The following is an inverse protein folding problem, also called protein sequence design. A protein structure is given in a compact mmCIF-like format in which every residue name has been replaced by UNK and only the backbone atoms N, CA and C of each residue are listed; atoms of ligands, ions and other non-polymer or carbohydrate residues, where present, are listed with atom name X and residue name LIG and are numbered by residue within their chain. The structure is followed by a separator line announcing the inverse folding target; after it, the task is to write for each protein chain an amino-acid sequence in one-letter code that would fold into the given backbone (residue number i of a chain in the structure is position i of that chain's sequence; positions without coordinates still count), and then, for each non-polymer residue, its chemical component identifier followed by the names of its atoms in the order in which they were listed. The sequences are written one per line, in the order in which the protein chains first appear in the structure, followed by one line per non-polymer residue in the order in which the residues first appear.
data_IF_661157132773
#
_entry.id   IF_661157132773
#
_cell.length_a   1.000
_cell.length_b   1.000
_cell.length_c   1.000
_cell.angle_alpha   90.00
_cell.angle_beta   90.00
_cell.angle_gamma   90.00
#
_symmetry.space_group_name_H-M   'P 1'
#
loop_
_entity.id
_entity.type
_entity.pdbx_description
1 polymer ?
#
# COMPACT_ATOMS: atom_id res chain seq x y z
N UNK A 1 -3.01 8.28 -4.14
CA UNK A 1 -2.83 9.53 -3.69
C UNK A 1 -2.52 10.30 -4.96
N UNK A 2 -1.34 9.80 -5.64
CA UNK A 2 -0.91 10.73 -7.15
C UNK A 2 -1.96 11.72 -7.61
N UNK A 3 -3.31 10.48 -8.08
CA UNK A 3 -4.42 10.99 -8.87
C UNK A 3 -5.17 11.72 -8.26
N UNK A 4 -5.24 11.81 -6.87
CA UNK A 4 -5.98 13.39 -6.19
C UNK A 4 -5.38 14.66 -6.32
N UNK A 5 -3.86 14.02 -5.64
CA UNK A 5 -2.79 15.50 -5.89
C UNK A 5 -2.50 15.83 -7.53
N UNK A 6 -2.78 15.08 -8.90
CA UNK A 6 -2.78 16.24 -10.11
C UNK A 6 -4.26 15.77 -10.45
N UNK A 7 -5.29 16.10 -9.76
CA UNK A 7 -6.44 16.54 -10.00
C UNK A 7 -7.49 15.37 -10.96
N UNK A 8 -7.12 14.30 -11.10
CA UNK A 8 -7.39 13.30 -12.10
C UNK A 8 -8.76 12.98 -11.35
N UNK A 9 -8.93 12.96 -9.92
CA UNK A 9 -10.09 12.11 -9.08
C UNK A 9 -10.43 13.12 -8.34
N UNK A 10 -11.91 13.95 -7.62
CA UNK A 10 -12.13 14.59 -6.64
C UNK A 10 -12.18 14.27 -5.45
N UNK A 11 -11.80 13.08 -5.47
CA UNK A 11 -12.07 12.03 -3.72
C UNK A 11 -11.41 10.76 -4.03
N UNK A 12 -10.94 10.10 -3.26
CA UNK A 12 -10.24 9.20 -2.81
C UNK A 12 -10.65 8.32 -1.55
N UNK A 13 -10.78 6.67 -2.20
CA UNK A 13 -11.30 6.05 -0.67
C UNK A 13 -10.22 4.82 -0.21
N UNK A 14 -9.54 5.00 0.61
CA UNK A 14 -8.12 4.26 1.32
C UNK A 14 -8.69 3.20 2.33
N UNK A 15 -8.35 1.88 1.50
CA UNK A 15 -8.93 1.02 2.67
C UNK A 15 -7.74 0.07 3.12
N UNK A 16 -7.23 -0.38 4.01
CA UNK A 16 -6.77 -1.44 4.85
C UNK A 16 -7.17 -1.78 5.58
N UNK A 17 -7.01 -3.52 5.29
CA UNK A 17 -7.49 -4.36 6.92
C UNK A 17 -6.59 -4.17 7.67
N UNK A 18 -5.59 -4.18 7.82
CA UNK A 18 -4.69 -3.72 8.97
C UNK A 18 -4.62 -2.64 9.50
N UNK A 19 -5.36 -3.17 10.67
CA UNK A 19 -5.81 -1.52 12.00
C UNK A 19 -4.66 -0.30 12.11
N UNK A 20 -3.51 -1.38 12.25
CA UNK A 20 -2.47 -0.18 12.49
C UNK A 20 -1.99 0.69 11.04
N UNK A 21 -2.41 0.24 9.71
CA UNK A 21 -2.27 1.20 8.34
C UNK A 21 -3.61 1.80 8.57
N UNK A 22 -5.11 1.42 8.76
CA UNK A 22 -5.88 2.15 8.64
C UNK A 22 -5.86 3.10 9.40
N UNK A 23 -4.69 3.04 10.69
CA UNK A 23 -5.05 4.15 12.22
C UNK A 23 -4.10 5.16 11.91
N UNK A 24 -3.10 4.93 11.02
CA UNK A 24 -2.51 5.86 10.14
C UNK A 24 -2.93 6.65 9.49
N UNK A 25 -3.57 6.29 8.41
CA UNK A 25 -4.64 7.23 7.26
C UNK A 25 -5.47 8.38 8.32
N UNK A 26 -6.37 7.50 8.74
CA UNK A 26 -6.95 8.24 9.75
C UNK A 26 -6.70 9.17 10.71
N UNK A 27 -5.25 8.64 10.79
CA UNK A 27 -5.16 9.94 12.32
C UNK A 27 -4.38 11.08 11.17
N UNK A 28 -3.40 10.95 10.27
CA UNK A 28 -3.30 11.55 9.20
C UNK A 28 -4.18 12.83 8.41
N UNK A 29 -5.24 12.24 8.24
CA UNK A 29 -6.55 12.87 8.02
C UNK A 29 -6.99 13.66 8.95
N UNK A 30 -6.90 13.47 10.20
CA UNK A 30 -8.31 14.03 11.59
C UNK A 30 -6.85 14.55 12.17
N UNK A 31 -6.02 14.52 12.59
CA UNK A 31 -4.86 14.85 13.10
C UNK A 31 -3.60 15.68 12.96
N UNK A 32 -3.40 16.33 11.59
CA UNK A 32 -2.64 16.36 11.06
C UNK A 32 -1.64 17.01 11.61
N UNK A 33 -2.00 17.98 12.21
CA UNK A 33 -0.84 19.20 13.18
C UNK A 33 -0.40 17.94 14.27
N UNK A 34 -1.23 17.44 15.42
CA UNK A 34 -0.74 16.33 16.19
C UNK A 34 -0.03 15.81 15.53
N UNK A 35 0.19 14.78 14.40
CA UNK A 35 1.16 13.94 13.80
C UNK A 35 2.07 14.42 13.80
N UNK A 36 1.98 15.53 12.90
CA UNK A 36 3.32 16.11 12.51
C UNK A 36 4.37 16.34 13.74
N UNK A 37 3.55 16.96 14.57
CA UNK A 37 4.38 17.25 16.26
C UNK A 37 5.04 16.19 16.55
N UNK A 38 4.09 15.03 16.51
CA UNK A 38 5.08 13.77 16.91
C UNK A 38 6.39 13.65 15.88
N UNK A 39 5.99 13.17 14.53
CA UNK A 39 7.16 12.86 13.78
C UNK A 39 8.07 14.19 13.84
N UNK A 40 8.19 14.81 14.27
CA UNK A 40 9.27 16.27 14.61
C UNK A 40 9.75 15.86 15.91
N UNK A 41 9.42 15.99 16.56
CA UNK A 41 10.07 15.74 18.14
C UNK A 41 9.79 14.40 19.12
N UNK A 42 9.51 13.19 18.46
CA UNK A 42 9.84 11.50 18.88
C UNK A 42 11.04 11.53 18.65
N UNK A 43 12.03 11.17 19.76
CA UNK A 43 12.90 10.10 20.00
C UNK A 43 12.72 9.42 18.85
N UNK A 44 14.23 8.99 17.85
CA UNK A 44 14.26 7.78 17.39
C UNK A 44 15.46 7.08 17.75
N UNK A 45 15.10 5.80 18.79
CA UNK A 45 16.23 5.41 19.64
C UNK A 45 15.51 3.91 19.69
N UNK A 46 15.70 2.99 20.08
CA UNK A 46 15.46 1.30 20.23
C UNK A 46 14.19 1.64 20.95
N UNK A 47 14.39 2.45 22.18
CA UNK A 47 13.20 2.42 23.18
C UNK A 47 12.29 2.89 22.47
N UNK A 48 12.03 3.74 22.02
CA UNK A 48 10.94 4.45 21.15
C UNK A 48 10.65 2.82 20.23
N UNK A 49 11.38 2.33 19.57
CA UNK A 49 11.13 1.41 18.38
C UNK A 49 10.60 0.43 19.63
N UNK A 50 10.63 -0.45 20.74
CA UNK A 50 10.34 -1.44 21.30
C UNK A 50 8.83 -0.62 21.38
N UNK A 51 8.69 0.61 22.28
CA UNK A 51 7.30 1.02 22.45
C UNK A 51 6.11 0.68 21.45
N UNK A 52 6.99 1.58 20.35
CA UNK A 52 6.50 1.24 18.85
C UNK A 52 5.14 -0.08 18.36
N UNK A 53 6.81 -0.99 18.76
CA UNK A 53 6.09 -1.90 18.37
C UNK A 53 5.41 -2.52 19.29
N UNK A 54 5.27 -2.90 20.54
CA UNK A 54 4.26 -3.24 21.55
C UNK A 54 3.40 -2.76 21.32
N UNK A 55 2.49 -1.36 21.04
CA UNK A 55 1.77 -0.78 20.57
C UNK A 55 1.06 -1.63 19.22
N UNK A 56 1.85 -1.45 18.19
CA UNK A 56 1.37 -2.12 16.83
C UNK A 56 0.84 -3.65 17.27
N UNK A 57 1.58 -4.42 17.65
CA UNK A 57 1.96 -5.75 18.01
C UNK A 57 0.55 -5.92 19.15
N UNK A 58 0.03 -5.18 19.40
CA UNK A 58 -1.30 -5.22 20.80
C UNK A 58 -2.35 -4.74 20.60
N UNK A 59 -2.37 -4.14 19.70
CA UNK A 59 -3.29 -2.93 18.96
C UNK A 59 -3.58 -2.05 19.45
N UNK A 60 -2.76 -1.48 20.07
CA UNK A 60 -3.20 -0.74 21.65
C UNK A 60 -3.28 0.75 21.43
N UNK A 61 -3.68 1.37 22.34
CA UNK A 61 -4.53 3.00 22.22
C UNK A 61 -5.47 3.14 21.49
N UNK A 62 -5.65 5.08 20.83
CA UNK A 62 -6.31 5.42 20.36
C UNK A 62 -5.84 5.35 18.45
N UNK A 63 -6.65 5.95 17.66
CA UNK A 63 -5.95 6.11 16.24
C UNK A 63 -4.63 7.21 15.67
N UNK A 64 -4.61 8.05 16.91
CA UNK A 64 -3.13 8.72 16.86
C UNK A 64 -1.95 8.00 17.31
N UNK A 65 -2.19 6.89 18.20
CA UNK A 65 -1.28 6.66 19.19
C UNK A 65 -0.68 5.29 18.20
N UNK A 66 -1.77 4.13 17.82
CA UNK A 66 -1.65 3.06 16.96
C UNK A 66 -1.04 3.54 15.30
N UNK A 67 -1.73 4.73 14.57
CA UNK A 67 -0.97 5.05 13.87
C UNK A 67 0.15 5.56 13.54
N UNK A 68 0.86 6.48 14.57
CA UNK A 68 1.50 6.73 14.97
C UNK A 68 3.13 5.82 14.89
N UNK A 69 2.11 4.52 15.77
CA UNK A 69 3.43 3.39 15.93
C UNK A 69 3.81 2.49 14.45
N UNK A 70 2.69 2.84 13.80
CA UNK A 70 3.27 2.17 12.69
C UNK A 70 3.60 2.23 12.19
N UNK A 71 3.05 4.08 11.27
CA UNK A 71 4.04 4.85 11.05
C UNK A 71 5.93 5.21 11.03
N UNK A 72 5.78 4.95 12.63
CA UNK A 72 7.36 4.89 13.23
C UNK A 72 8.02 3.65 12.36
N UNK A 73 7.22 2.51 12.97
CA UNK A 73 8.43 1.31 12.38
C UNK A 73 8.09 1.32 11.15
N UNK A 74 7.60 1.45 10.20
CA UNK A 74 7.42 1.66 8.52
C UNK A 74 8.75 2.31 8.23
N UNK A 75 8.90 3.76 9.12
CA UNK A 75 10.22 4.61 8.64
C UNK A 75 11.51 3.87 9.18
N UNK A 76 11.39 3.11 10.46
CA UNK A 76 12.58 2.48 10.93
C UNK A 76 12.72 1.10 10.77
N UNK A 77 12.35 0.55 10.23
CA UNK A 77 12.20 -1.65 10.22
C UNK A 77 12.81 -1.24 8.31
N UNK A 78 13.33 -2.33 8.77
CA UNK A 78 14.26 -3.16 7.50
C UNK A 78 12.71 -3.15 6.36
N UNK A 79 13.28 -2.45 5.08
CA UNK A 79 12.54 -2.56 4.19
C UNK A 79 10.72 -2.12 4.54
N UNK A 80 10.60 -1.15 5.47
CA UNK A 80 9.36 -0.70 6.02
C UNK A 80 8.44 -1.50 6.54
N UNK A 81 8.49 -3.33 6.60
CA UNK A 81 8.32 -3.98 6.80
C UNK A 81 7.93 -3.95 8.35
N UNK A 82 6.50 -4.11 8.91
CA UNK A 82 6.25 -3.25 10.04
C UNK A 82 6.35 -4.69 10.94
N UNK A 83 6.71 -5.78 10.67
CA UNK A 83 7.12 -7.07 11.60
C UNK A 83 8.26 -7.31 11.74
N UNK A 84 8.93 -6.80 10.51
CA UNK A 84 10.68 -6.40 10.34
C UNK A 84 11.29 -6.37 11.66
N UNK A 85 12.68 -6.55 11.73
CA UNK A 85 13.86 -5.85 12.90
C UNK A 85 14.33 -4.44 12.31
N UNK A 86 14.38 -3.70 13.31
CA UNK A 86 15.15 -2.06 12.98
C UNK A 86 16.41 -2.21 12.09
N UNK A 87 16.26 -1.32 11.25
CA UNK A 87 17.80 -0.65 10.17
C UNK A 87 18.72 -1.03 11.45
N UNK A 88 19.92 -1.03 10.88
CA UNK A 88 21.46 -1.42 11.69
C UNK A 88 20.73 -2.68 12.95
N UNK A 89 19.98 -3.68 13.18
CA UNK A 89 19.76 -4.38 14.05
C UNK A 89 19.42 -3.68 15.46
N UNK A 90 19.24 -5.10 16.15
CA UNK A 90 19.06 -4.34 17.84
C UNK A 90 20.17 -4.32 18.35
N UNK A 91 21.13 -4.18 18.30
CA UNK A 91 22.62 -3.42 18.73
C UNK A 91 23.12 -2.20 17.77
N UNK A 92 22.50 -2.10 16.53
CA UNK A 92 22.54 -0.83 16.05
C UNK A 92 24.60 -0.91 15.61
N UNK A 93 25.02 -2.15 14.93
CA UNK A 93 25.83 -2.34 14.45
C UNK A 93 25.88 -1.98 12.96
N UNK A 94 25.29 -2.00 12.38
CA UNK A 94 24.78 -2.53 11.22
C UNK A 94 25.56 -0.70 10.45
N UNK A 95 25.96 -0.73 8.68
CA UNK A 95 26.00 -0.01 8.40
C UNK A 95 25.16 1.48 8.39
N UNK A 96 24.06 1.35 8.45
CA UNK A 96 22.59 2.15 8.79
C UNK A 96 22.29 2.09 9.74
N UNK A 97 21.91 2.81 10.10
CA UNK A 97 21.09 3.14 11.65
C UNK A 97 19.83 3.27 11.61
N UNK A 98 18.89 2.78 12.46
CA UNK A 98 17.56 3.15 12.77
C UNK A 98 17.06 4.69 12.06
N UNK A 99 17.59 5.20 12.18
CA UNK A 99 16.99 6.89 11.98
C UNK A 99 17.25 7.30 9.68
N UNK A 100 17.80 6.19 9.14
CA UNK A 100 18.50 6.00 7.83
C UNK A 100 17.37 6.84 7.33
N UNK A 101 15.90 6.45 7.43
CA UNK A 101 14.62 6.62 6.45
C UNK A 101 14.08 7.60 7.19
N UNK A 102 14.08 8.13 8.29
CA UNK A 102 13.42 9.25 9.27
C UNK A 102 13.50 10.60 8.73
N UNK A 103 13.88 11.06 7.85
CA UNK A 103 13.99 12.77 7.19
C UNK A 103 12.83 13.06 7.81
N UNK A 104 13.09 13.96 9.05
CA UNK A 104 11.61 14.40 9.42
C UNK A 104 10.88 15.83 8.78
N UNK A 105 12.25 16.43 8.14
CA UNK A 105 11.64 17.68 7.20
C UNK A 105 10.57 17.31 6.26
N UNK A 106 10.80 16.12 5.43
CA UNK A 106 10.41 15.52 4.31
C UNK A 106 9.02 14.81 4.77
N UNK A 107 9.48 13.90 5.43
CA UNK A 107 8.35 13.40 6.10
C UNK A 107 7.38 14.30 6.34
N UNK A 108 7.41 15.31 7.24
CA UNK A 108 6.43 16.25 8.01
C UNK A 108 5.86 17.25 6.87
N UNK A 109 6.65 17.55 5.92
CA UNK A 109 5.59 17.70 4.40
C UNK A 109 5.28 17.13 3.61
N UNK A 110 5.50 15.71 3.33
CA UNK A 110 4.36 14.57 2.94
C UNK A 110 3.27 14.67 3.68
N UNK A 111 2.83 15.12 5.19
CA UNK A 111 1.70 14.73 5.78
C UNK A 111 1.33 16.27 5.51
N UNK A 112 1.68 17.15 5.93
CA UNK A 112 1.15 18.63 5.54
C UNK A 112 0.32 18.47 4.14
N UNK A 113 1.09 18.17 3.11
CA UNK A 113 0.08 18.12 1.61
C UNK A 113 -0.61 16.92 1.74
N UNK A 114 -0.86 15.49 2.52
CA UNK A 114 -2.06 14.68 2.66
C UNK A 114 -3.23 16.05 3.33
N UNK A 115 -2.65 16.27 4.36
CA UNK A 115 -3.85 17.17 5.38
C UNK A 115 -4.38 18.10 4.35
N UNK A 116 -3.67 18.37 3.54
CA UNK A 116 -4.53 19.63 2.91
C UNK A 116 -5.92 19.27 2.10
N UNK A 117 -5.78 17.78 1.36
CA UNK A 117 -6.59 16.93 0.74
C UNK A 117 -7.65 15.72 1.81
N UNK A 118 -7.28 16.22 3.16
CA UNK A 118 -8.16 15.89 3.99
C UNK A 118 -9.73 15.47 4.14
N UNK A 119 -10.15 16.58 3.24
CA UNK A 119 -11.52 16.49 2.95
C UNK A 119 -12.22 15.58 2.25
N UNK A 120 -11.05 15.04 1.08
CA UNK A 120 -11.35 14.35 -0.40
C UNK A 120 -10.62 12.91 0.56
N UNK A 121 -11.11 12.79 1.35
CA UNK A 121 -9.93 11.29 1.30
C UNK A 121 -10.94 10.54 2.28
N UNK A 122 -11.96 9.58 2.14
CA UNK A 122 -12.20 8.75 3.73
C UNK A 122 -11.19 7.16 3.68
N UNK A 123 -11.36 7.10 4.38
CA UNK A 123 -10.88 6.04 5.08
C UNK A 123 -11.33 4.93 5.86
N UNK A 124 -11.28 3.30 5.38
CA UNK A 124 -12.13 2.32 5.56
C UNK A 124 -10.76 1.17 6.28
N UNK A 125 -11.29 0.50 6.75
CA UNK A 125 -10.76 -0.60 7.03
C UNK A 125 -11.78 -1.76 7.28
N UNK A 126 -12.05 -2.24 6.08
CA UNK A 126 -12.68 -3.03 5.78
C UNK A 126 -12.08 -4.66 4.73
N UNK A 127 -12.81 -5.62 4.72
CA UNK A 127 -12.59 -6.91 4.18
C UNK A 127 -12.28 -6.00 2.61
N UNK A 128 -11.16 -6.60 1.71
CA UNK A 128 -10.75 -6.28 0.79
C UNK A 128 -12.30 -6.69 -0.39
N UNK A 129 -12.59 -7.55 -0.50
CA UNK A 129 -13.00 -8.68 -1.14
C UNK A 129 -14.56 -8.09 -1.29
N UNK A 130 -14.61 -7.96 0.14
CA UNK A 130 -16.13 -7.08 0.38
C UNK A 130 -16.16 -5.91 0.39
N UNK A 131 -15.73 -5.35 0.49
CA UNK A 131 -15.49 -3.54 -0.14
C UNK A 131 -15.63 -3.82 -2.22
N UNK A 132 -14.81 -4.38 -2.00
CA UNK A 132 -14.54 -4.42 -4.31
C UNK A 132 -16.58 -5.12 -4.22
N UNK A 133 -16.96 -5.55 -3.79
CA UNK A 133 -18.18 -6.45 -4.08
C UNK A 133 -19.23 -5.24 -3.82
N UNK A 134 -19.30 -4.44 -2.70
CA UNK A 134 -20.28 -3.24 -2.32
C UNK A 134 -19.36 -2.07 -3.18
N UNK A 135 -18.50 -1.95 -3.67
CA UNK A 135 -18.00 -0.81 -4.52
C UNK A 135 -18.90 -1.34 -5.65
N UNK A 136 -18.28 -2.31 -6.66
CA UNK A 136 -19.77 -2.96 -7.84
C UNK A 136 -20.97 -2.71 -7.52
N UNK A 137 -21.60 -3.11 -6.55
CA UNK A 137 -23.15 -2.57 -6.59
C UNK A 137 -23.32 -1.00 -5.90
N UNK A 138 -22.76 0.00 -5.99
CA UNK A 138 -22.56 1.22 -5.92
C UNK A 138 -23.37 2.03 -7.07
N UNK A 139 -23.98 2.90 -6.87
CA UNK A 139 -24.09 3.74 -8.24
C UNK A 139 -23.27 4.72 -8.19
N UNK A 140 -21.68 4.45 -7.71
CA UNK A 140 -20.73 5.14 -8.36
C UNK A 140 -19.82 5.13 -9.34
N UNK A 141 -20.74 5.06 -10.82
CA UNK A 141 -20.46 4.36 -11.99
C UNK A 141 -19.36 5.19 -12.82
N UNK A 142 -18.84 6.80 -12.32
CA UNK A 142 -17.19 7.12 -12.69
C UNK A 142 -16.66 6.78 -11.23
N UNK A 143 -16.12 6.17 -11.23
CA UNK A 143 -15.32 5.41 -10.36
C UNK A 143 -14.27 4.42 -10.52
N UNK A 144 -12.90 4.79 -10.47
CA UNK A 144 -11.54 3.40 -10.64
C UNK A 144 -11.35 3.13 -9.05
N UNK A 145 -11.14 1.51 -9.67
CA UNK A 145 -10.78 0.80 -8.35
C UNK A 145 -9.18 0.51 -8.54
N UNK A 146 -8.08 0.95 -7.58
CA UNK A 146 -6.75 0.15 -7.67
C UNK A 146 -6.99 -1.09 -6.43
N UNK A 147 -6.50 -2.15 -7.19
CA UNK A 147 -6.51 -3.10 -6.09
C UNK A 147 -5.11 -3.69 -5.89
N UNK A 148 -4.24 -3.57 -4.68
CA UNK A 148 -3.06 -4.56 -4.48
C UNK A 148 -3.17 -5.09 -3.09
N UNK A 149 -4.03 -6.49 -3.55
CA UNK A 149 -3.99 -7.68 -2.97
C UNK A 149 -2.42 -8.40 -2.48
N UNK A 150 -2.67 -9.34 -0.74
CA UNK A 150 -1.85 -9.72 -0.32
C UNK A 150 -0.90 -10.34 -1.81
N UNK A 151 0.52 -10.71 -2.19
CA UNK A 151 1.28 -11.48 -3.08
C UNK A 151 0.55 -13.16 -3.14
N UNK A 152 0.64 -14.06 -3.82
CA UNK A 152 -0.01 -14.88 -4.15
C UNK A 152 1.31 -16.02 -3.39
N UNK A 153 2.51 -15.55 -3.36
CA UNK A 153 3.61 -16.43 -3.32
C UNK A 153 4.66 -15.85 -1.63
N UNK A 154 4.07 -14.76 -0.97
CA UNK A 154 5.29 -14.68 -0.28
C UNK A 154 4.49 -13.67 0.72
N UNK A 155 2.80 -13.79 0.52
CA UNK A 155 1.98 -12.95 1.21
C UNK A 155 2.01 -13.43 3.15
N UNK A 156 2.33 -14.58 3.24
CA UNK A 156 2.05 -15.18 4.83
C UNK A 156 3.55 -14.63 5.70
N UNK A 157 4.44 -13.99 4.50
CA UNK A 157 5.51 -13.25 5.51
C UNK A 157 5.36 -12.09 5.82
N UNK A 158 4.60 -11.68 4.90
CA UNK A 158 4.60 -9.86 4.88
C UNK A 158 3.44 -9.25 5.55
N UNK A 159 2.54 -9.80 5.52
CA UNK A 159 1.05 -9.59 5.76
C UNK A 159 0.41 -10.55 6.83
N UNK A 160 0.13 -9.70 7.88
CA UNK A 160 -0.65 -10.21 9.03
C UNK A 160 -2.07 -10.99 8.39
N UNK A 161 -2.84 -10.55 7.64
CA UNK A 161 -3.95 -11.12 7.33
C UNK A 161 -3.72 -11.50 5.70
N UNK A 162 -3.86 -12.74 5.31
CA UNK A 162 -3.01 -13.80 3.87
C UNK A 162 -4.67 -13.96 3.47
N UNK A 163 -4.89 -13.33 2.03
CA UNK A 163 -5.59 -13.98 1.17
C UNK A 163 -5.32 -15.14 0.63
N UNK A 164 -6.54 -16.36 1.32
CA UNK A 164 -6.46 -17.57 1.09
C UNK A 164 -6.47 -18.08 -0.98
N UNK A 165 -6.02 -18.83 -1.44
CA UNK A 165 -6.29 -19.19 -2.52
C UNK A 165 -7.88 -18.58 -3.45
N UNK A 166 -8.61 -19.45 -2.53
CA UNK A 166 -10.13 -19.17 -2.77
C UNK A 166 -10.79 -17.47 -3.35
N UNK A 167 -10.00 -16.84 -1.84
CA UNK A 167 -10.08 -15.18 -2.20
C UNK A 167 -9.80 -14.75 -3.01
N UNK A 168 -8.57 -14.97 -3.69
CA UNK A 168 -8.20 -14.60 -5.23
C UNK A 168 -9.15 -15.06 -6.15
N UNK A 169 -9.78 -16.28 -5.95
CA UNK A 169 -10.75 -16.27 -7.49
C UNK A 169 -12.05 -16.00 -6.91
N UNK A 170 -12.20 -15.70 -5.59
CA UNK A 170 -13.55 -14.81 -5.38
C UNK A 170 -13.13 -13.34 -5.71
N UNK A 171 -12.45 -12.75 -5.84
CA UNK A 171 -12.13 -11.36 -6.17
C UNK A 171 -12.06 -11.78 -7.96
N UNK A 172 -11.18 -12.01 -8.55
CA UNK A 172 -10.97 -12.07 -10.06
C UNK A 172 -12.16 -12.42 -10.80
N UNK A 173 -13.36 -13.24 -9.81
CA UNK A 173 -14.49 -13.40 -10.53
C UNK A 173 -15.43 -12.36 -10.47
N UNK A 174 -15.07 -11.58 -9.04
CA UNK A 174 -16.19 -10.25 -8.68
C UNK A 174 -15.62 -9.25 -10.28
N UNK A 175 -14.37 -8.91 -10.53
CA UNK A 175 -13.69 -8.11 -11.32
C UNK A 175 -14.00 -8.56 -12.64
N UNK A 176 -13.58 -9.54 -13.38
CA UNK A 176 -13.80 -10.33 -14.45
C UNK A 176 -15.57 -9.46 -15.21
N UNK A 177 -16.53 -10.21 -14.49
CA UNK A 177 -17.55 -9.62 -15.13
C UNK A 177 -18.47 -8.40 -14.64
N UNK A 178 -17.34 -7.85 -14.51
CA UNK A 178 -17.87 -6.05 -14.16
C UNK A 178 -17.32 -5.22 -15.49
N UNK A 179 -18.19 -4.57 -15.53
CA UNK A 179 -18.08 -3.62 -16.63
C UNK A 179 -17.30 -2.14 -16.06
N UNK A 180 -16.98 -1.94 -14.81
CA UNK A 180 -16.56 -0.99 -14.02
C UNK A 180 -14.54 -1.03 -14.27
N UNK A 181 -14.08 0.71 -14.35
CA UNK A 181 -13.33 0.79 -14.36
C UNK A 181 -12.07 0.67 -13.24
N UNK A 182 -11.06 -0.54 -13.50
CA UNK A 182 -10.80 -1.28 -12.16
C UNK A 182 -8.44 -1.26 -12.96
N UNK A 183 -7.87 -1.80 -11.88
CA UNK A 183 -6.82 -2.26 -12.18
C UNK A 183 -6.01 -2.86 -10.82
N UNK A 184 -5.59 -4.41 -10.75
CA UNK A 184 -4.93 -4.79 -9.90
C UNK A 184 -3.70 -5.35 -10.15
N UNK A 185 -2.42 -5.46 -9.36
CA UNK A 185 -1.68 -5.65 -9.24
C UNK A 185 -0.90 -7.00 -8.18
N UNK A 186 -0.07 -7.88 -8.66
CA UNK A 186 0.23 -9.08 -8.07
C UNK A 186 1.66 -9.47 -8.71
N UNK A 187 2.49 -9.77 -7.96
CA UNK A 187 3.52 -10.55 -8.07
C UNK A 187 3.84 -11.61 -9.48
N UNK A 188 4.91 -11.61 -10.11
CA UNK A 188 4.90 -12.12 -11.04
C UNK A 188 4.78 -13.61 -11.03
N UNK A 189 3.74 -14.06 -10.90
CA UNK A 189 2.78 -15.44 -10.76
C UNK A 189 2.22 -15.98 -12.02
N UNK A 190 2.50 -17.08 -12.88
CA UNK A 190 1.99 -17.28 -13.80
C UNK A 190 0.22 -17.81 -13.92
N UNK A 191 -0.17 -18.31 -12.54
CA UNK A 191 -1.64 -18.41 -11.98
C UNK A 191 -2.31 -17.31 -12.38
N UNK A 192 -1.68 -15.82 -12.38
CA UNK A 192 -2.42 -14.67 -12.27
C UNK A 192 -3.05 -14.62 -14.08
N UNK A 193 -2.31 -14.57 -14.95
CA UNK A 193 -2.71 -14.43 -16.62
C UNK A 193 -3.46 -15.30 -16.85
N UNK A 194 -2.64 -16.61 -16.12
CA UNK A 194 -3.57 -18.16 -16.85
C UNK A 194 -4.77 -18.51 -16.04
N UNK A 195 -5.38 -17.92 -14.87
CA UNK A 195 -6.50 -18.49 -13.98
C UNK A 195 -7.16 -17.63 -13.71
N UNK A 196 -6.34 -16.94 -13.00
CA UNK A 196 -7.23 -15.70 -12.23
C UNK A 196 -8.30 -14.93 -13.12
N UNK A 197 -7.16 -14.14 -14.27
CA UNK A 197 -7.46 -13.17 -15.14
C UNK A 197 -7.21 -13.75 -16.44
N UNK A 198 -7.82 -14.79 -17.13
CA UNK A 198 -7.46 -15.23 -18.44
C UNK A 198 -8.36 -14.51 -19.22
N UNK A 199 -7.70 -14.26 -20.50
CA UNK A 199 -8.62 -12.97 -21.91
C UNK A 199 -8.71 -11.65 -21.39
N UNK A 200 -7.84 -11.00 -19.81
CA UNK A 200 -7.82 -9.66 -19.87
C UNK A 200 -6.19 -9.01 -19.94
N UNK A 201 -6.40 -7.79 -20.48
CA UNK A 201 -5.30 -7.09 -21.03
C UNK A 201 -4.33 -7.26 -19.45
N UNK A 202 -2.53 -7.42 -19.65
CA UNK A 202 -2.12 -7.28 -18.27
C UNK A 202 -0.47 -6.73 -19.06
N UNK A 203 0.04 -6.21 -18.06
CA UNK A 203 1.46 -5.58 -18.62
C UNK A 203 2.15 -5.97 -17.25
N UNK A 204 3.67 -6.33 -17.78
CA UNK A 204 4.11 -6.93 -16.78
C UNK A 204 5.45 -5.73 -16.63
N UNK A 205 6.16 -5.42 -15.81
CA UNK A 205 6.96 -4.36 -15.54
C UNK A 205 7.59 -4.42 -13.91
N UNK A 206 9.19 -3.94 -13.87
CA UNK A 206 9.73 -4.43 -13.35
C UNK A 206 10.00 -2.96 -11.91
N UNK A 207 10.09 -3.76 -11.05
CA UNK A 207 10.21 -2.73 -9.67
C UNK A 207 11.59 -3.25 -8.90
N UNK A 208 12.09 -2.13 -9.07
CA UNK A 208 13.49 -2.18 -8.46
C UNK A 208 12.99 -2.31 -6.46
N UNK A 209 13.38 -3.22 -6.16
CA UNK A 209 13.57 -3.45 -4.59
C UNK A 209 14.97 -3.58 -4.13
N UNK A 210 14.73 -2.58 -2.88
CA UNK A 210 16.51 -1.64 -3.00
C UNK A 210 16.27 -2.60 -0.83
N UNK A 211 16.26 -3.77 -1.07
CA UNK A 211 16.68 -4.65 0.16
C UNK A 211 17.65 -5.38 -0.50
N UNK A 212 18.56 -5.29 0.51
CA UNK A 212 19.86 -5.92 1.06
C UNK A 212 20.48 -6.50 -0.84
N UNK A 213 20.03 -6.62 -1.51
CA UNK A 213 20.93 -6.95 -2.90
C UNK A 213 19.96 -6.38 -3.65
N UNK A 214 20.03 -5.33 -4.83
CA UNK A 214 19.21 -4.58 -6.03
C UNK A 214 18.63 -5.53 -6.82
N UNK A 215 17.76 -6.28 -6.27
CA UNK A 215 17.09 -7.23 -7.14
C UNK A 215 16.15 -6.14 -7.89
N UNK A 216 15.31 -6.40 -9.20
CA UNK A 216 14.66 -6.26 -10.22
C UNK A 216 13.21 -7.20 -10.29
N UNK A 217 12.31 -7.08 -8.49
CA UNK A 217 11.24 -7.80 -8.79
C UNK A 217 10.28 -7.87 -9.71
N UNK A 218 9.49 -8.08 -10.76
CA UNK A 218 8.87 -8.34 -11.71
C UNK A 218 7.34 -8.51 -10.88
N UNK A 219 6.31 -7.55 -11.46
CA UNK A 219 4.91 -7.32 -11.39
C UNK A 219 3.90 -7.83 -12.63
N UNK A 220 2.95 -7.94 -12.16
CA UNK A 220 1.75 -8.14 -13.64
C UNK A 220 0.62 -7.02 -12.88
N UNK A 221 0.28 -6.25 -13.09
CA UNK A 221 -0.55 -5.69 -13.21
C UNK A 221 -2.19 -5.86 -14.69
N UNK A 222 -3.13 -6.45 -14.00
CA UNK A 222 -4.08 -6.47 -14.87
C UNK A 222 -5.05 -5.57 -14.83
N UNK A 223 -5.71 -4.85 -16.09
CA UNK A 223 -6.62 -4.18 -16.00
C UNK A 223 -8.10 -4.38 -16.66
N UNK A 224 -9.32 -3.73 -16.06
CA UNK A 224 -10.16 -4.02 -16.97
C UNK A 224 -10.34 -3.49 -18.36
N UNK A 225 -11.43 -4.58 -19.21
CA UNK A 225 -11.80 -4.03 -20.49
C UNK A 225 -12.05 -2.69 -20.96
N UNK A 226 -12.41 -1.85 -19.82
CA UNK A 226 -13.14 -0.49 -19.76
C UNK A 226 -11.77 0.29 -19.48
N UNK A 227 -10.64 0.12 -19.01
CA UNK A 227 -10.00 1.09 -18.98
C UNK A 227 -9.08 1.03 -20.50
N UNK A 228 -9.34 1.97 -20.58
CA UNK A 228 -8.10 2.53 -22.07
C UNK A 228 -6.65 2.65 -21.41
N UNK A 229 -5.90 2.10 -22.18
CA UNK A 229 -4.56 1.93 -21.98
C UNK A 229 -3.82 2.79 -22.60
N UNK A 230 -3.01 3.77 -22.40
CA UNK A 230 -2.02 4.37 -23.11
C UNK A 230 -1.22 3.68 -23.61
N UNK A 231 -0.56 3.92 -24.72
CA UNK A 231 0.84 3.45 -25.42
C UNK A 231 1.92 2.84 -24.26
N UNK A 232 2.53 2.04 -23.13
CA UNK A 232 2.60 2.45 -22.42
C UNK A 232 4.12 1.93 -22.61
N UNK A 233 5.38 2.13 -23.77
CA UNK A 233 6.55 2.58 -23.99
C UNK A 233 6.68 3.53 -23.29
N UNK A 234 5.68 4.68 -22.77
CA UNK A 234 6.22 6.11 -21.74
C UNK A 234 6.52 6.06 -20.69
N UNK A 235 6.43 4.45 -20.03
CA UNK A 235 6.18 4.47 -18.45
C UNK A 235 8.17 4.38 -18.12
N UNK A 236 8.58 5.79 -17.93
CA UNK A 236 9.25 5.70 -17.11
C UNK A 236 10.88 5.01 -16.81
N UNK A 237 11.99 5.54 -16.85
CA UNK A 237 13.32 5.09 -16.60
C UNK A 237 13.71 3.67 -15.29
N UNK A 238 13.40 2.90 -15.62
CA UNK A 238 13.69 1.98 -15.06
C UNK A 238 13.36 0.43 -15.04
N UNK A 239 12.87 0.14 -16.40
CA UNK A 239 12.30 -1.22 -16.66
C UNK A 239 11.55 -1.47 -18.13
N UNK A 240 12.03 -1.92 -18.70
CA UNK A 240 10.76 -2.44 -19.91
C UNK A 240 9.67 -2.88 -19.31
N UNK A 241 8.96 -2.10 -19.77
CA UNK A 241 7.35 -2.40 -19.38
C UNK A 241 6.81 -3.26 -20.82
N UNK A 242 6.05 -4.32 -20.62
CA UNK A 242 5.93 -5.17 -21.73
C UNK A 242 3.93 -5.46 -21.96
N UNK A 243 3.08 -4.93 -22.70
CA UNK A 243 1.73 -5.19 -22.63
C UNK A 243 1.55 -5.90 -23.44
N UNK A 244 1.25 -7.24 -22.78
CA UNK A 244 0.92 -8.71 -23.30
C UNK A 244 -0.63 -8.52 -23.26
N UNK A 245 -1.32 -8.77 -24.22
CA UNK A 245 -2.55 -9.18 -24.79
C UNK A 245 -2.80 -10.29 -24.96
N UNK A 246 -3.36 -10.78 -24.20
CA UNK A 246 -4.50 -12.42 -24.15
C UNK A 246 -4.40 -12.74 -25.51
#
# INVERSE_FOLDING_TARGET
MRLLYDEYVETIVLNDLDPGIAAFWRSVVTHTAEFIARVQHCPITLDEWHRCKEIYTQRAGDDLELGFATFFLNRTNRSGILTARPIGGLQQTGRWKIDARFNRADLADRLRLIGRYRNRITVSQEDGVDLVHAWLQSEAAASFCYIDPPYLNNGAELYLDTLGWQDHIRLAELLKDSQRMWMVTYDCDSRVPAVLYPDLPYARFGIAHTAAKQHVGQEYAVFSRELMLPDLTLMGSGGAVTLERS
#
